data_IF_195559140921
#
_entry.id   IF_195559140921
#
_cell.length_a   1.000
_cell.length_b   1.000
_cell.length_c   1.000
_cell.angle_alpha   90.00
_cell.angle_beta   90.00
_cell.angle_gamma   90.00
#
_symmetry.space_group_name_H-M   'P 1'
#
loop_
_entity.id
_entity.type
_entity.pdbx_description
1 polymer ?
#
# COMPACT_ATOMS: atom_id res chain seq x y z
N UNK A 1 -13.13 70.68 16.68
CA UNK A 1 -12.78 69.91 17.34
C UNK A 1 -11.94 68.71 16.77
N UNK A 2 -12.30 67.99 15.44
CA UNK A 2 -11.96 66.79 15.01
C UNK A 2 -10.67 67.07 13.82
N UNK A 3 -10.16 68.00 13.10
CA UNK A 3 -8.55 68.08 12.65
C UNK A 3 -7.86 67.06 13.55
N UNK A 4 -7.60 67.59 14.39
CA UNK A 4 -6.64 66.62 15.09
C UNK A 4 -6.52 65.22 14.89
N UNK A 5 -7.77 64.77 15.16
CA UNK A 5 -8.45 62.95 14.90
C UNK A 5 -7.84 62.76 13.44
N UNK A 6 -8.28 63.87 12.08
CA UNK A 6 -8.43 63.15 10.98
C UNK A 6 -7.22 63.24 10.12
N UNK A 7 -6.13 63.99 10.89
CA UNK A 7 -4.75 64.27 10.52
C UNK A 7 -3.91 63.00 10.74
N UNK A 8 -4.53 62.14 11.98
CA UNK A 8 -3.46 61.26 12.83
C UNK A 8 -2.94 62.53 14.07
N UNK A 9 -2.52 61.57 15.35
CA UNK A 9 -1.80 62.45 16.34
C UNK A 9 0.01 62.08 15.83
N UNK A 10 0.79 63.24 16.65
CA UNK A 10 2.25 63.32 16.21
C UNK A 10 2.99 61.73 16.89
N UNK A 11 2.08 61.52 17.77
CA UNK A 11 2.19 59.71 18.66
C UNK A 11 2.66 58.80 17.35
N UNK A 12 1.36 58.88 16.62
CA UNK A 12 1.26 57.63 15.07
C UNK A 12 2.37 57.90 14.16
N UNK A 13 3.00 59.00 14.10
CA UNK A 13 4.07 59.55 12.92
C UNK A 13 5.40 59.10 13.34
N UNK A 14 5.62 58.77 15.19
CA UNK A 14 6.36 58.35 15.69
C UNK A 14 6.45 56.78 15.93
N UNK A 15 5.43 56.23 15.65
CA UNK A 15 5.51 54.77 15.80
C UNK A 15 5.59 54.12 14.17
N UNK A 16 5.30 55.05 13.24
CA UNK A 16 5.46 54.66 11.71
C UNK A 16 7.09 54.94 11.32
N UNK A 17 7.80 55.92 11.68
CA UNK A 17 9.33 56.53 11.78
C UNK A 17 10.29 55.57 12.36
N UNK A 18 9.22 54.25 13.78
CA UNK A 18 10.14 53.54 13.80
C UNK A 18 10.48 52.32 13.08
N UNK A 19 9.96 52.23 11.95
CA UNK A 19 10.03 51.51 10.87
C UNK A 19 10.48 51.42 9.79
N UNK A 20 11.36 50.92 8.53
CA UNK A 20 12.07 51.21 7.81
C UNK A 20 11.20 51.88 6.63
N UNK A 21 11.06 53.23 6.14
CA UNK A 21 10.15 54.15 5.69
C UNK A 21 10.59 53.43 4.05
N UNK A 22 9.46 52.60 3.58
CA UNK A 22 9.40 52.53 2.14
C UNK A 22 8.15 52.77 1.74
N UNK A 23 8.39 53.53 0.59
CA UNK A 23 7.43 54.63 -0.02
C UNK A 23 5.88 53.39 -0.36
N UNK A 24 5.96 52.14 0.09
CA UNK A 24 5.12 50.97 -1.09
C UNK A 24 4.66 50.77 0.48
N UNK A 25 5.12 51.05 2.02
CA UNK A 25 4.35 50.90 3.26
C UNK A 25 3.18 50.98 3.24
N UNK A 26 2.04 49.82 3.87
CA UNK A 26 0.67 49.88 4.32
C UNK A 26 0.01 50.66 4.86
N UNK A 27 1.00 50.81 6.20
CA UNK A 27 0.93 51.53 7.28
C UNK A 27 0.90 53.10 6.55
N UNK A 28 2.00 53.61 5.21
CA UNK A 28 1.88 54.88 5.60
C UNK A 28 0.40 55.11 4.02
N UNK A 29 0.29 53.94 3.24
CA UNK A 29 -1.16 54.36 2.38
C UNK A 29 -3.04 54.58 3.60
N UNK A 30 -2.31 54.05 4.79
CA UNK A 30 -3.68 54.90 5.74
C UNK A 30 -3.40 55.62 6.13
N UNK A 31 -2.67 56.63 5.35
CA UNK A 31 -2.79 58.20 5.92
C UNK A 31 -3.32 58.83 5.00
N UNK A 32 -3.88 60.20 5.44
CA UNK A 32 -4.32 61.27 4.90
C UNK A 32 -3.95 61.15 3.30
N UNK A 33 -4.61 61.14 1.95
CA UNK A 33 -3.60 61.55 0.86
C UNK A 33 -3.03 62.66 0.67
N UNK A 34 -3.92 63.77 1.54
CA UNK A 34 -3.00 65.21 1.62
C UNK A 34 -3.20 65.73 2.73
N UNK A 35 -2.88 66.85 3.64
CA UNK A 35 -3.43 66.86 4.40
C UNK A 35 -4.21 68.09 4.68
N UNK A 36 -5.25 67.71 5.63
CA UNK A 36 -6.50 68.22 5.86
C UNK A 36 -7.46 68.87 6.38
N UNK A 37 -7.38 70.37 5.80
CA UNK A 37 -7.81 71.50 6.54
C UNK A 37 -9.33 71.87 6.12
N UNK A 38 -10.29 73.09 6.82
CA UNK A 38 -11.58 73.43 6.60
C UNK A 38 -11.29 73.75 5.11
N UNK A 39 -11.63 73.83 3.55
CA UNK A 39 -12.06 74.51 2.65
C UNK A 39 -10.66 74.09 2.03
N UNK A 40 -9.67 73.66 1.71
CA UNK A 40 -8.82 73.64 1.22
C UNK A 40 -9.13 72.56 0.21
N UNK A 41 -8.80 72.66 -1.06
CA UNK A 41 -8.57 71.75 -2.24
C UNK A 41 -7.54 70.66 -2.69
N UNK A 42 -8.04 69.43 -2.68
CA UNK A 42 -7.01 68.06 -3.05
C UNK A 42 -6.10 68.48 -3.85
N UNK A 43 -4.50 68.93 -3.55
CA UNK A 43 -3.32 68.68 -4.36
C UNK A 43 -3.23 67.60 -4.87
N UNK A 44 -2.67 67.25 -6.25
CA UNK A 44 -2.92 66.23 -7.08
C UNK A 44 -0.98 65.95 -7.17
N UNK A 45 -0.31 66.62 -7.25
CA UNK A 45 1.12 66.71 -7.66
C UNK A 45 1.78 66.82 -6.90
N UNK A 46 1.79 67.64 -5.50
CA UNK A 46 2.83 67.98 -4.54
C UNK A 46 2.56 67.91 -3.13
N UNK A 47 3.08 67.92 -1.94
CA UNK A 47 2.33 68.13 -0.67
C UNK A 47 1.23 66.70 -0.54
N UNK A 48 1.32 65.81 -1.49
CA UNK A 48 0.80 64.61 -1.34
C UNK A 48 1.17 63.19 -0.67
N UNK A 49 0.50 62.42 0.00
CA UNK A 49 1.31 61.18 0.40
C UNK A 49 1.80 60.27 -0.73
N UNK A 50 2.91 60.11 -0.31
CA UNK A 50 3.80 59.39 -1.10
C UNK A 50 3.65 58.06 -1.36
N UNK A 51 2.44 57.06 -0.90
CA UNK A 51 1.68 55.80 -1.14
C UNK A 51 1.00 55.90 -2.51
N UNK A 52 0.18 57.44 -2.39
CA UNK A 52 -0.83 57.73 -3.67
C UNK A 52 -0.19 58.48 -4.69
N UNK A 53 1.07 59.00 -4.81
CA UNK A 53 1.71 59.84 -5.61
C UNK A 53 1.31 59.13 -7.38
N UNK A 54 1.67 57.46 -7.47
CA UNK A 54 1.31 57.41 -8.87
C UNK A 54 -0.48 57.18 -9.33
N UNK A 55 -0.93 57.09 -8.11
CA UNK A 55 -2.66 56.91 -8.43
C UNK A 55 -3.31 58.13 -8.76
N UNK A 56 -2.63 59.18 -8.04
CA UNK A 56 -3.09 61.07 -7.97
C UNK A 56 -2.32 61.47 -9.66
N UNK A 57 -1.50 60.77 -9.83
CA UNK A 57 -0.45 61.48 -11.15
C UNK A 57 -1.82 60.80 -12.24
N UNK A 58 -1.86 59.14 -12.37
CA UNK A 58 -2.91 58.85 -13.16
C UNK A 58 -4.04 59.41 -13.63
N UNK A 59 -4.87 59.63 -12.35
CA UNK A 59 -6.37 60.86 -12.15
C UNK A 59 -6.23 61.80 -12.85
N UNK A 60 -4.99 62.66 -12.21
CA UNK A 60 -5.03 63.70 -13.32
C UNK A 60 -4.59 63.60 -14.66
N UNK A 61 -3.61 62.73 -15.01
CA UNK A 61 -3.56 62.47 -16.14
C UNK A 61 -4.58 62.03 -17.26
N UNK A 62 -5.62 61.23 -16.72
CA UNK A 62 -6.97 60.45 -17.29
C UNK A 62 -7.98 60.81 -17.20
N UNK A 63 -8.47 61.47 -15.92
CA UNK A 63 -9.33 62.17 -15.69
C UNK A 63 -9.78 63.53 -15.35
N UNK A 64 -8.47 64.33 -14.80
CA UNK A 64 -8.66 65.62 -14.43
C UNK A 64 -8.35 66.52 -15.96
N UNK A 65 -7.28 66.10 -16.40
CA UNK A 65 -6.43 67.36 -17.49
C UNK A 65 -7.78 67.11 -18.87
N UNK A 66 -8.39 65.81 -18.69
CA UNK A 66 -9.31 66.21 -19.87
C UNK A 66 -10.90 66.74 -19.60
N UNK A 67 -11.08 66.93 -18.61
CA UNK A 67 -12.39 67.24 -18.25
C UNK A 67 -11.77 68.93 -17.56
N UNK A 68 -10.77 69.47 -17.29
CA UNK A 68 -10.30 70.85 -16.69
C UNK A 68 -9.31 71.02 -16.89
N UNK A 69 -8.48 70.36 -17.77
CA UNK A 69 -7.44 71.17 -18.37
C UNK A 69 -6.21 70.72 -17.86
N UNK A 70 -4.90 70.80 -18.54
CA UNK A 70 -3.50 70.60 -17.99
C UNK A 70 -3.00 71.64 -16.41
N UNK A 71 -3.45 72.65 -16.99
CA UNK A 71 -3.23 73.61 -15.35
C UNK A 71 -3.95 72.90 -14.14
N UNK A 72 -4.85 72.43 -14.36
CA UNK A 72 -5.76 71.98 -13.15
C UNK A 72 -4.91 71.03 -11.81
N UNK A 73 -3.78 71.57 -11.08
CA UNK A 73 -3.13 70.97 -10.21
C UNK A 73 -4.00 70.63 -8.98
N UNK A 74 -5.00 70.80 -7.96
CA UNK A 74 -5.62 71.06 -6.99
C UNK A 74 -7.09 70.36 -7.59
N UNK A 75 -8.00 69.83 -6.81
CA UNK A 75 -9.38 69.60 -6.76
C UNK A 75 -10.26 70.11 -5.90
N UNK A 76 -11.03 71.08 -5.81
CA UNK A 76 -12.25 71.23 -5.07
C UNK A 76 -13.25 69.98 -4.95
N UNK A 77 -13.96 70.33 -4.04
CA UNK A 77 -15.50 69.17 -3.76
C UNK A 77 -15.97 69.40 -5.13
N UNK A 78 -16.43 70.30 -5.38
CA UNK A 78 -17.37 70.70 -6.55
C UNK A 78 -16.59 70.10 -8.14
N UNK A 79 -15.62 70.46 -7.99
CA UNK A 79 -15.10 69.38 -9.27
C UNK A 79 -14.86 68.08 -9.06
N UNK A 80 -14.38 67.36 -8.05
CA UNK A 80 -15.11 66.26 -7.53
C UNK A 80 -15.68 65.37 -7.54
N UNK A 81 -16.64 66.09 -7.17
CA UNK A 81 -18.42 65.57 -7.72
C UNK A 81 -18.96 65.60 -9.22
N UNK A 82 -18.53 66.73 -9.68
CA UNK A 82 -18.74 67.06 -11.15
C UNK A 82 -17.94 65.63 -11.81
N UNK A 83 -16.28 65.16 -11.22
CA UNK A 83 -15.61 63.84 -12.34
C UNK A 83 -16.55 62.82 -11.26
N UNK A 84 -16.96 62.87 -10.60
CA UNK A 84 -17.83 61.43 -10.38
C UNK A 84 -18.82 60.68 -11.17
N UNK A 85 -19.77 62.07 -11.27
CA UNK A 85 -21.11 61.81 -12.44
C UNK A 85 -20.38 61.90 -13.53
N UNK A 86 -19.39 62.38 -14.06
CA UNK A 86 -19.03 61.86 -15.60
C UNK A 86 -18.39 60.41 -15.67
N UNK A 87 -17.70 60.13 -14.43
CA UNK A 87 -17.18 58.42 -14.66
C UNK A 87 -18.46 57.70 -13.87
N UNK A 88 -19.79 58.10 -13.95
CA UNK A 88 -20.36 57.29 -13.36
C UNK A 88 -21.36 56.57 -14.12
N UNK A 89 -21.77 57.44 -15.54
CA UNK A 89 -22.39 57.13 -16.69
C UNK A 89 -21.70 56.19 -17.68
N UNK A 90 -20.13 56.07 -17.56
CA UNK A 90 -19.48 55.18 -18.02
C UNK A 90 -19.32 53.54 -16.95
N UNK A 91 -19.11 53.69 -15.06
CA UNK A 91 -19.53 52.63 -14.62
C UNK A 91 -20.52 52.14 -14.99
N UNK A 92 -21.79 52.64 -14.49
CA UNK A 92 -23.26 52.09 -15.22
C UNK A 92 -23.06 51.12 -16.68
N UNK A 93 -22.42 51.93 -17.71
CA UNK A 93 -22.68 51.45 -18.93
C UNK A 93 -21.60 49.72 -18.95
N UNK A 94 -20.65 50.24 -18.09
CA UNK A 94 -20.03 48.67 -17.80
C UNK A 94 -20.82 47.56 -17.52
N UNK A 95 -21.33 47.91 -16.20
CA UNK A 95 -21.86 47.14 -15.50
C UNK A 95 -23.46 46.88 -16.31
N UNK A 96 -23.90 47.35 -16.38
CA UNK A 96 -24.82 47.09 -17.55
C UNK A 96 -24.80 45.66 -18.87
N UNK A 97 -23.51 45.77 -19.07
CA UNK A 97 -22.76 45.11 -19.97
C UNK A 97 -24.10 43.61 -19.98
N UNK A 98 -24.85 43.49 -20.92
CA UNK A 98 -25.37 41.69 -20.99
C UNK A 98 -24.51 41.43 -22.07
N UNK A 99 -24.04 40.20 -21.43
CA UNK A 99 -23.64 38.65 -22.92
C UNK A 99 -21.69 39.07 -22.59
N UNK A 100 -21.20 39.22 -21.00
CA UNK A 100 -19.62 38.81 -20.86
C UNK A 100 -19.19 37.36 -21.21
N UNK A 101 -20.58 36.53 -21.07
CA UNK A 101 -20.22 34.99 -21.62
C UNK A 101 -20.06 34.83 -23.14
N UNK A 102 -20.31 35.47 -24.13
CA UNK A 102 -20.37 35.42 -25.79
C UNK A 102 -19.26 36.43 -26.03
N UNK A 103 -19.04 37.21 -25.50
CA UNK A 103 -18.36 38.36 -25.86
C UNK A 103 -16.49 37.87 -26.50
N UNK A 104 -16.16 36.58 -25.25
CA UNK A 104 -15.06 35.98 -26.29
C UNK A 104 -15.20 35.49 -27.66
N UNK A 105 -16.34 34.96 -28.05
CA UNK A 105 -16.36 34.61 -29.37
C UNK A 105 -15.80 35.75 -30.38
N UNK A 106 -16.13 37.35 -30.69
CA UNK A 106 -15.62 38.40 -30.92
C UNK A 106 -16.75 38.72 -32.07
N UNK A 107 -16.71 39.49 -32.23
CA UNK A 107 -17.67 40.19 -33.28
C UNK A 107 -18.51 39.91 -34.88
N UNK A 108 -17.04 39.22 -35.03
CA UNK A 108 -17.41 38.38 -36.40
C UNK A 108 -18.44 36.97 -36.22
N UNK A 109 -18.14 36.51 -35.23
CA UNK A 109 -18.59 35.30 -34.87
C UNK A 109 -20.49 35.35 -34.59
N UNK A 110 -20.57 36.45 -33.62
CA UNK A 110 -21.55 36.71 -33.00
C UNK A 110 -22.45 37.18 -34.31
N UNK A 111 -22.22 37.84 -35.11
CA UNK A 111 -22.93 38.37 -36.11
C UNK A 111 -23.25 37.47 -37.41
N UNK A 112 -21.68 36.46 -37.47
CA UNK A 112 -22.69 35.16 -37.98
C UNK A 112 -23.44 34.21 -37.29
N UNK A 113 -23.42 34.06 -36.22
CA UNK A 113 -24.17 33.65 -35.80
C UNK A 113 -25.33 33.79 -35.28
N UNK A 114 -25.85 35.31 -35.05
CA UNK A 114 -27.15 35.81 -35.44
C UNK A 114 -27.76 35.74 -37.04
N UNK A 115 -27.01 35.61 -37.90
CA UNK A 115 -27.29 35.37 -39.25
C UNK A 115 -27.95 34.15 -39.34
N UNK A 116 -27.52 33.14 -38.96
CA UNK A 116 -27.82 31.84 -39.19
C UNK A 116 -28.30 30.99 -38.17
N UNK A 117 -28.50 31.50 -37.06
CA UNK A 117 -28.88 30.80 -35.47
C UNK A 117 -30.33 30.32 -35.84
N UNK A 118 -31.39 31.74 -36.53
CA UNK A 118 -32.82 31.41 -36.26
C UNK A 118 -33.11 29.99 -37.63
N UNK A 119 -32.42 29.80 -38.42
CA UNK A 119 -32.91 28.97 -39.41
C UNK A 119 -31.96 27.44 -38.53
N UNK A 120 -30.98 27.78 -38.22
CA UNK A 120 -30.24 26.73 -37.33
C UNK A 120 -30.64 25.79 -36.40
N UNK A 121 -31.65 26.95 -35.61
CA UNK A 121 -32.68 26.73 -34.21
C UNK A 121 -33.69 26.18 -34.84
N UNK A 122 -34.65 26.76 -35.50
CA UNK A 122 -35.25 26.09 -36.57
C UNK A 122 -35.17 24.48 -36.58
N UNK A 123 -34.43 24.07 -37.62
CA UNK A 123 -33.85 22.70 -37.71
C UNK A 123 -33.42 21.83 -36.95
N UNK A 124 -32.66 22.55 -35.83
CA UNK A 124 -32.25 21.53 -34.72
C UNK A 124 -33.71 21.69 -34.24
N UNK A 125 -34.56 22.48 -33.67
CA UNK A 125 -35.80 22.43 -33.14
C UNK A 125 -37.10 20.98 -33.58
N UNK A 126 -36.97 21.19 -35.29
CA UNK A 126 -37.32 19.86 -35.88
C UNK A 126 -36.83 19.13 -35.60
N UNK A 127 -35.52 18.25 -35.85
CA UNK A 127 -35.07 16.91 -35.46
C UNK A 127 -35.03 16.62 -34.03
N UNK A 128 -35.15 17.76 -33.08
CA UNK A 128 -35.63 17.70 -31.56
C UNK A 128 -37.10 16.61 -31.47
N UNK A 129 -37.87 17.79 -31.91
CA UNK A 129 -39.32 17.25 -32.36
C UNK A 129 -39.26 15.77 -32.93
N UNK A 130 -38.71 15.74 -34.08
CA UNK A 130 -38.53 14.57 -34.81
C UNK A 130 -37.86 13.27 -33.69
N UNK A 131 -36.93 13.27 -33.02
CA UNK A 131 -36.29 12.62 -32.21
C UNK A 131 -37.30 12.27 -30.88
N UNK A 132 -38.35 13.23 -30.45
CA UNK A 132 -38.70 13.10 -29.63
C UNK A 132 -40.43 12.28 -30.09
N UNK A 133 -40.49 12.55 -30.97
CA UNK A 133 -41.73 11.87 -31.29
C UNK A 133 -41.64 10.22 -31.49
N UNK A 134 -40.38 10.37 -31.71
CA UNK A 134 -40.01 8.52 -31.93
C UNK A 134 -39.49 7.80 -30.66
N UNK A 135 -39.50 8.67 -29.36
CA UNK A 135 -39.33 8.32 -28.13
C UNK A 135 -39.95 6.98 -27.73
N UNK A 136 -41.34 6.62 -27.67
CA UNK A 136 -42.19 5.69 -27.51
C UNK A 136 -41.52 4.60 -28.44
N UNK A 137 -41.29 4.55 -29.24
CA UNK A 137 -41.10 3.66 -30.15
C UNK A 137 -39.27 2.97 -29.46
N UNK A 138 -38.66 4.04 -29.28
CA UNK A 138 -37.39 3.82 -28.21
C UNK A 138 -37.17 3.04 -27.27
N UNK A 139 -38.57 3.38 -26.40
CA UNK A 139 -38.50 2.69 -25.23
C UNK A 139 -39.18 1.40 -25.70
N UNK A 140 -39.67 0.98 -26.30
CA UNK A 140 -40.29 -0.56 -26.64
C UNK A 140 -39.25 -1.17 -27.45
N UNK A 141 -38.34 -0.48 -28.21
CA UNK A 141 -36.91 -1.49 -28.64
C UNK A 141 -35.84 -1.62 -27.31
N UNK A 142 -35.94 -0.55 -26.76
CA UNK A 142 -34.67 -0.69 -25.43
C UNK A 142 -35.52 -1.70 -24.06
N UNK A 143 -37.03 -1.73 -24.37
CA UNK A 143 -38.12 -3.29 -23.70
C UNK A 143 -37.27 -4.68 -24.06
N UNK A 144 -37.38 -4.15 -25.56
CA UNK A 144 -36.95 -5.94 -26.94
C UNK A 144 -35.55 -6.07 -26.04
N UNK A 145 -34.72 -5.04 -26.17
CA UNK A 145 -33.07 -5.27 -25.61
C UNK A 145 -33.16 -5.73 -24.71
N UNK A 146 -33.88 -5.23 -23.34
CA UNK A 146 -33.91 -5.80 -22.13
C UNK A 146 -34.08 -6.99 -21.97
N UNK A 147 -35.57 -7.39 -22.52
CA UNK A 147 -36.11 -8.67 -22.63
C UNK A 147 -35.22 -9.89 -23.10
N UNK A 148 -34.20 -9.62 -24.69
CA UNK A 148 -33.50 -10.17 -24.88
C UNK A 148 -31.74 -10.49 -24.08
N UNK A 149 -31.61 -9.98 -23.64
CA UNK A 149 -30.66 -9.50 -22.22
C UNK A 149 -30.95 -10.70 -21.25
N UNK A 150 -32.51 -10.58 -20.72
CA UNK A 150 -33.13 -11.07 -19.42
C UNK A 150 -32.88 -12.58 -20.49
N UNK A 151 -33.22 -12.94 -21.68
CA UNK A 151 -33.52 -14.34 -22.12
C UNK A 151 -31.94 -15.57 -22.45
N UNK A 152 -31.36 -14.03 -22.73
CA UNK A 152 -29.31 -14.70 -22.99
C UNK A 152 -29.12 -14.94 -22.02
N UNK A 153 -29.00 -13.90 -21.19
CA UNK A 153 -27.80 -13.94 -19.95
C UNK A 153 -28.62 -13.93 -18.50
N UNK A 154 -29.71 -13.99 -18.24
CA UNK A 154 -30.10 -14.00 -16.93
C UNK A 154 -29.96 -15.44 -16.12
N UNK A 155 -30.21 -16.67 -17.12
CA UNK A 155 -29.61 -17.84 -16.67
C UNK A 155 -28.13 -18.17 -15.77
N UNK A 156 -27.43 -17.29 -16.48
CA UNK A 156 -25.69 -17.49 -16.55
C UNK A 156 -25.57 -16.37 -15.01
N UNK A 157 -26.49 -15.39 -15.18
CA UNK A 157 -26.04 -14.61 -13.73
C UNK A 157 -26.54 -15.13 -12.79
N UNK A 158 -27.78 -15.87 -12.60
CA UNK A 158 -28.51 -16.45 -11.55
C UNK A 158 -27.27 -17.58 -10.90
N UNK A 159 -26.93 -18.50 -11.89
CA UNK A 159 -25.98 -19.58 -11.68
C UNK A 159 -24.71 -19.02 -11.12
N UNK A 160 -24.35 -17.88 -11.56
CA UNK A 160 -22.82 -17.32 -10.87
C UNK A 160 -22.87 -16.39 -9.73
N UNK A 161 -24.14 -15.86 -9.51
CA UNK A 161 -24.45 -15.15 -8.43
C UNK A 161 -25.31 -15.22 -7.32
N UNK A 162 -26.28 -16.07 -7.45
CA UNK A 162 -27.22 -16.52 -6.43
C UNK A 162 -27.13 -18.18 -6.28
N UNK A 163 -26.51 -18.82 -6.73
CA UNK A 163 -26.32 -20.15 -6.55
C UNK A 163 -25.12 -20.54 -6.40
N UNK A 164 -24.11 -20.19 -7.17
CA UNK A 164 -23.05 -20.45 -8.10
C UNK A 164 -22.85 -21.75 -8.59
N UNK A 165 -23.90 -22.56 -8.91
CA UNK A 165 -23.95 -23.37 -9.65
C UNK A 165 -22.61 -24.09 -10.55
N UNK A 166 -22.54 -22.78 -11.50
CA UNK A 166 -20.91 -22.99 -12.04
C UNK A 166 -19.52 -23.02 -11.78
N UNK A 167 -19.68 -21.85 -10.68
CA UNK A 167 -18.36 -22.25 -9.70
C UNK A 167 -18.17 -23.56 -8.76
N UNK A 168 -19.15 -24.82 -8.98
CA UNK A 168 -19.35 -25.84 -8.65
C UNK A 168 -19.58 -27.09 -9.27
N UNK A 169 -19.41 -26.69 -10.62
CA UNK A 169 -19.33 -27.43 -11.74
C UNK A 169 -18.00 -28.01 -12.60
N UNK A 170 -17.85 -29.36 -12.40
CA UNK A 170 -16.91 -29.47 -13.12
C UNK A 170 -16.19 -29.17 -14.87
N UNK A 171 -17.41 -29.19 -15.43
CA UNK A 171 -17.56 -28.50 -16.87
C UNK A 171 -17.52 -27.75 -17.47
N UNK A 172 -17.78 -26.55 -16.48
CA UNK A 172 -17.62 -25.45 -16.37
C UNK A 172 -17.05 -24.46 -16.15
N UNK A 173 -16.57 -23.23 -16.43
CA UNK A 173 -15.71 -22.01 -15.86
C UNK A 173 -17.06 -20.83 -15.28
N UNK A 174 -16.78 -20.62 -13.75
CA UNK A 174 -17.55 -19.44 -14.04
C UNK A 174 -17.55 -18.57 -14.42
N UNK A 175 -18.09 -17.07 -14.59
CA UNK A 175 -17.70 -15.68 -15.05
C UNK A 175 -16.90 -15.07 -15.05
N UNK A 176 -16.33 -15.28 -13.48
CA UNK A 176 -15.30 -14.59 -12.65
C UNK A 176 -14.20 -15.35 -12.88
N UNK A 177 -13.81 -16.56 -13.22
CA UNK A 177 -12.90 -17.10 -13.25
C UNK A 177 -12.14 -16.99 -14.50
N UNK A 178 -11.16 -15.89 -14.81
CA UNK A 178 -10.36 -15.88 -15.20
C UNK A 178 -9.75 -16.48 -16.43
N UNK A 179 -9.52 -17.78 -16.53
CA UNK A 179 -8.72 -18.79 -16.59
C UNK A 179 -7.51 -19.28 -16.01
N UNK A 180 -6.48 -20.39 -16.80
CA UNK A 180 -6.15 -21.17 -15.79
C UNK A 180 -4.03 -20.81 -15.58
N UNK A 181 -3.73 -20.73 -14.23
CA UNK A 181 -2.31 -20.33 -13.98
C UNK A 181 -1.81 -21.38 -13.62
N UNK A 182 -0.25 -21.72 -14.71
CA UNK A 182 0.60 -22.49 -14.06
C UNK A 182 1.41 -22.26 -13.74
N UNK A 183 1.92 -22.80 -12.63
CA UNK A 183 2.87 -22.47 -11.35
C UNK A 183 3.26 -23.37 -10.37
N UNK A 184 4.95 -23.65 -10.58
CA UNK A 184 5.80 -24.88 -9.71
C UNK A 184 5.01 -25.84 -9.70
N UNK A 185 4.66 -26.51 -10.90
CA UNK A 185 4.39 -27.80 -10.99
C UNK A 185 2.63 -28.43 -10.20
N UNK A 186 2.01 -26.57 -10.43
CA UNK A 186 0.82 -27.01 -10.57
C UNK A 186 -0.14 -26.32 -11.01
N UNK A 187 -1.23 -26.64 -11.88
CA UNK A 187 -2.38 -25.84 -12.35
C UNK A 187 -3.23 -25.23 -11.70
N UNK A 188 -3.84 -23.96 -11.59
CA UNK A 188 -5.16 -23.35 -10.94
C UNK A 188 -5.50 -22.57 -11.53
N UNK A 189 -7.06 -23.25 -11.33
CA UNK A 189 -8.29 -22.67 -12.35
C UNK A 189 -9.21 -21.97 -11.32
N UNK A 190 -8.73 -21.49 -10.25
CA UNK A 190 -9.29 -20.44 -9.72
C UNK A 190 -8.60 -18.99 -9.69
N UNK A 191 -8.55 -18.19 -10.46
CA UNK A 191 -8.25 -17.14 -10.90
C UNK A 191 -9.11 -16.18 -11.73
N UNK A 192 -9.23 -15.10 -10.46
CA UNK A 192 -9.70 -13.51 -10.61
C UNK A 192 -9.11 -12.71 -11.18
N UNK A 193 -9.60 -12.26 -11.88
CA UNK A 193 -8.92 -10.26 -12.63
C UNK A 193 -9.38 -9.41 -10.76
N UNK A 194 -8.42 -8.64 -10.73
CA UNK A 194 -8.14 -7.93 -9.98
C UNK A 194 -7.57 -7.16 -10.25
N UNK A 195 -7.91 -5.28 -9.18
CA UNK A 195 -7.30 -4.38 -9.46
C UNK A 195 -5.73 -4.59 -8.73
N UNK A 196 -5.55 -4.89 -7.67
CA UNK A 196 -4.80 -5.02 -6.99
C UNK A 196 -4.77 -5.90 -5.18
N UNK A 197 -3.97 -6.20 -4.80
CA UNK A 197 -4.16 -6.66 -3.24
C UNK A 197 -5.18 -6.01 -2.47
N UNK A 198 -6.02 -7.09 -1.80
CA UNK A 198 -6.91 -6.13 -0.57
C UNK A 198 -7.01 -6.90 0.16
N UNK A 199 -7.16 -6.01 1.62
CA UNK A 199 -6.82 -6.56 2.53
C UNK A 199 -7.90 -7.67 3.14
N UNK A 200 -9.29 -7.09 2.58
CA UNK A 200 -10.40 -8.12 2.62
C UNK A 200 -10.54 -9.12 2.34
N UNK A 201 -9.79 -9.58 1.09
CA UNK A 201 -9.17 -10.84 0.36
C UNK A 201 -8.52 -11.82 1.44
N UNK A 202 -7.83 -11.43 2.30
CA UNK A 202 -7.38 -12.08 3.28
C UNK A 202 -8.41 -12.78 4.47
N UNK A 203 -9.22 -12.42 4.16
CA UNK A 203 -10.63 -13.27 5.02
C UNK A 203 -11.15 -14.54 4.52
N UNK A 204 -10.78 -14.40 3.47
CA UNK A 204 -11.19 -16.16 2.60
C UNK A 204 -10.64 -16.91 2.92
N UNK A 205 -9.31 -16.97 4.03
CA UNK A 205 -8.68 -17.96 4.63
C UNK A 205 -8.36 -18.53 3.28
N UNK A 206 -8.36 -17.99 2.12
CA UNK A 206 -7.51 -19.18 0.63
C UNK A 206 -6.05 -18.43 0.74
N UNK A 207 -5.01 -19.38 0.46
CA UNK A 207 -4.15 -18.93 0.17
C UNK A 207 -3.83 -17.89 -1.28
N UNK A 208 -3.86 -17.00 -1.43
CA UNK A 208 -3.66 -15.99 -2.83
C UNK A 208 -2.27 -15.23 -2.79
N UNK A 209 -2.27 -15.82 -4.12
CA UNK A 209 -1.13 -15.03 -5.05
C UNK A 209 -1.47 -14.03 -6.19
N UNK A 210 -1.21 -13.34 -5.45
CA UNK A 210 -1.82 -11.96 -6.54
C UNK A 210 -0.34 -11.91 -7.84
N UNK A 211 -1.13 -12.09 -9.10
CA UNK A 211 0.26 -11.97 -10.55
C UNK A 211 0.37 -10.94 -11.13
N UNK A 212 0.68 -10.00 -11.75
CA UNK A 212 0.64 -9.36 -13.03
C UNK A 212 1.30 -9.85 -14.07
N UNK A 213 -0.23 -10.04 -15.17
CA UNK A 213 0.29 -10.86 -16.71
C UNK A 213 0.87 -9.28 -17.62
N UNK A 214 1.65 -10.32 -18.37
CA UNK A 214 2.04 -9.19 -19.66
C UNK A 214 2.08 -9.90 -20.68
N UNK A 215 1.84 -9.24 -21.60
CA UNK A 215 1.57 -10.25 -22.77
C UNK A 215 2.62 -9.07 -24.00
N UNK A 216 3.25 -9.70 -25.01
CA UNK A 216 3.68 -9.42 -25.89
C UNK A 216 2.87 -8.33 -26.54
N UNK A 217 3.20 -7.17 -26.88
CA UNK A 217 2.02 -6.24 -27.33
C UNK A 217 1.39 -5.33 -26.17
N UNK A 218 1.98 -5.23 -25.13
CA UNK A 218 1.76 -3.96 -24.40
C UNK A 218 0.68 -4.29 -23.17
N UNK A 219 -0.41 -5.59 -23.77
CA UNK A 219 -1.71 -5.37 -22.39
C UNK A 219 -0.99 -6.11 -21.19
N UNK A 220 -1.53 -5.40 -20.44
CA UNK A 220 -1.26 -5.98 -18.90
C UNK A 220 -2.47 -6.32 -18.33
N UNK A 221 -2.32 -7.33 -17.30
CA UNK A 221 -3.84 -7.73 -16.68
C UNK A 221 -3.13 -7.83 -15.30
N UNK A 222 -3.74 -8.30 -13.91
CA UNK A 222 -3.29 -8.29 -12.85
C UNK A 222 -4.69 -9.96 -12.35
N UNK A 223 -4.07 -10.94 -11.58
CA UNK A 223 -5.00 -11.70 -11.28
C UNK A 223 -4.54 -12.11 -9.78
N UNK A 224 -5.61 -12.64 -8.99
CA UNK A 224 -5.26 -13.15 -7.96
C UNK A 224 -6.07 -14.89 -8.22
N UNK A 225 -4.39 -15.60 -7.65
CA UNK A 225 -4.47 -17.21 -7.78
C UNK A 225 -5.05 -17.36 -6.95
N UNK A 226 -5.49 -18.63 -6.25
CA UNK A 226 -5.70 -19.09 -5.01
C UNK A 226 -5.35 -20.49 -5.00
N UNK A 227 -4.61 -20.58 -4.43
CA UNK A 227 -4.08 -22.16 -4.64
C UNK A 227 -4.39 -22.66 -3.28
N UNK A 228 -5.18 -24.05 -3.43
CA UNK A 228 -6.01 -25.18 -2.75
C UNK A 228 -5.52 -26.05 -2.66
N UNK A 229 -4.29 -26.88 -2.71
CA UNK A 229 -3.56 -27.63 -2.72
C UNK A 229 -1.95 -27.58 -3.37
N UNK A 230 -1.32 -28.26 -2.81
CA UNK A 230 0.12 -28.50 -2.75
C UNK A 230 0.85 -27.80 -1.80
N UNK A 231 2.39 -27.20 -1.72
CA UNK A 231 3.16 -26.88 -0.90
C UNK A 231 3.00 -25.22 -0.93
N UNK A 232 3.77 -24.94 0.24
CA UNK A 232 4.05 -22.82 0.11
C UNK A 232 5.49 -22.82 -0.79
N UNK A 233 6.09 -23.43 -0.48
CA UNK A 233 7.56 -23.32 -0.56
C UNK A 233 8.19 -22.63 -1.41
N UNK A 234 7.67 -22.66 -2.30
CA UNK A 234 8.22 -22.15 -3.59
C UNK A 234 7.31 -21.38 -4.01
N UNK A 235 6.61 -20.75 -3.34
CA UNK A 235 5.87 -19.67 -3.89
C UNK A 235 6.46 -18.33 -3.02
N UNK A 236 6.96 -17.79 -3.79
CA UNK A 236 7.46 -16.77 -3.42
C UNK A 236 7.40 -15.11 -4.48
N UNK A 237 7.21 -14.05 -3.74
CA UNK A 237 6.88 -12.70 -5.04
C UNK A 237 8.34 -12.78 -5.96
N UNK A 238 7.49 -12.83 -6.95
CA UNK A 238 9.31 -12.26 -7.92
C UNK A 238 9.32 -13.64 -8.44
N UNK A 239 8.44 -14.46 -8.63
CA UNK A 239 8.65 -16.69 -9.29
C UNK A 239 7.60 -15.83 -10.12
N UNK A 240 7.86 -16.42 -11.49
CA UNK A 240 7.23 -16.73 -12.76
C UNK A 240 6.60 -17.74 -13.18
N UNK A 241 5.64 -17.56 -13.90
CA UNK A 241 4.65 -18.57 -14.16
C UNK A 241 3.92 -18.27 -15.45
N UNK A 242 2.87 -19.50 -16.12
CA UNK A 242 2.38 -19.02 -17.53
C UNK A 242 0.64 -19.13 -16.89
N UNK A 243 0.10 -18.08 -17.40
CA UNK A 243 -1.54 -18.41 -17.73
C UNK A 243 -1.89 -17.68 -18.93
N UNK A 244 -3.10 -18.67 -18.82
CA UNK A 244 -3.53 -19.44 -20.02
C UNK A 244 -5.30 -18.43 -19.39
N UNK A 245 -5.66 -17.21 -20.47
CA UNK A 245 -6.97 -16.97 -20.19
C UNK A 245 -8.03 -17.78 -20.95
N UNK A 246 -9.24 -17.57 -20.65
CA UNK A 246 -10.59 -18.30 -21.52
C UNK A 246 -10.48 -18.48 -23.10
N UNK A 247 -9.98 -17.77 -23.68
CA UNK A 247 -9.77 -18.13 -25.15
C UNK A 247 -8.47 -18.47 -25.72
N UNK A 248 -7.62 -18.88 -24.20
CA UNK A 248 -6.65 -19.74 -25.12
C UNK A 248 -5.12 -19.16 -25.07
N UNK A 249 -5.45 -17.79 -24.67
CA UNK A 249 -4.04 -17.27 -24.82
C UNK A 249 -3.32 -16.95 -23.90
N UNK A 250 -2.04 -17.55 -24.14
CA UNK A 250 -0.81 -16.99 -23.28
C UNK A 250 -0.50 -15.79 -22.87
N UNK A 251 0.11 -16.00 -21.36
CA UNK A 251 0.63 -14.54 -20.88
C UNK A 251 1.55 -15.04 -19.63
N UNK A 252 2.03 -14.07 -19.56
CA UNK A 252 3.81 -14.23 -18.53
C UNK A 252 3.14 -14.16 -17.46
N UNK A 253 3.17 -14.47 -16.48
CA UNK A 253 2.83 -13.95 -15.26
C UNK A 253 4.23 -14.07 -13.70
N UNK A 254 4.00 -12.91 -13.57
CA UNK A 254 5.01 -12.84 -12.42
C UNK A 254 4.05 -12.49 -11.16
N UNK A 255 4.45 -13.23 -9.88
CA UNK A 255 3.61 -13.45 -8.55
C UNK A 255 4.45 -11.98 -8.03
N UNK A 256 3.50 -10.49 -7.33
CA UNK A 256 3.90 -9.43 -7.22
C UNK A 256 3.53 -9.53 -5.53
N UNK A 257 2.16 -10.07 -5.00
CA UNK A 257 2.02 -10.23 -3.73
C UNK A 257 1.46 -11.68 -2.95
N UNK A 258 1.86 -12.32 -1.91
CA UNK A 258 1.24 -13.41 -1.65
C UNK A 258 0.23 -13.08 -0.52
N UNK A 259 -0.98 -13.66 0.08
CA UNK A 259 -1.64 -13.97 1.21
C UNK A 259 -1.40 -15.20 2.10
N UNK A 260 -0.74 -15.24 3.00
CA UNK A 260 -0.28 -16.66 3.28
C UNK A 260 -1.03 -17.24 3.95
N UNK A 261 -1.77 -18.36 3.81
CA UNK A 261 -2.81 -18.95 4.30
C UNK A 261 -2.91 -20.85 4.40
N UNK A 262 -2.74 -21.60 5.19
CA UNK A 262 -2.62 -22.90 5.45
C UNK A 262 -3.22 -23.51 3.98
N UNK A 263 -2.19 -24.19 2.86
CA UNK A 263 -2.78 -24.66 2.00
C UNK A 263 -3.34 -26.23 2.33
N UNK A 264 -2.67 -26.89 3.06
CA UNK A 264 -3.04 -28.37 3.52
C UNK A 264 -2.56 -28.62 4.76
N UNK A 265 -3.68 -29.37 5.37
CA UNK A 265 -3.17 -29.88 7.12
C UNK A 265 -1.73 -30.77 6.90
N UNK A 266 -1.38 -31.23 5.89
CA UNK A 266 -0.22 -32.45 5.72
C UNK A 266 1.20 -31.42 6.11
N UNK A 267 1.19 -29.96 5.36
CA UNK A 267 1.77 -28.89 5.33
C UNK A 267 1.81 -27.87 6.73
N UNK A 268 0.59 -28.09 7.20
CA UNK A 268 0.77 -27.73 8.69
C UNK A 268 1.41 -28.58 9.58
N UNK A 269 1.13 -29.69 9.99
CA UNK A 269 2.28 -30.62 10.90
C UNK A 269 3.85 -30.33 10.46
N UNK A 270 4.68 -29.87 9.34
CA UNK A 270 5.66 -29.72 9.60
C UNK A 270 6.21 -28.10 9.87
N UNK A 271 4.68 -27.55 9.49
CA UNK A 271 4.47 -25.51 10.03
C UNK A 271 5.68 -25.62 10.93
N UNK A 272 5.83 -25.96 12.23
CA UNK A 272 6.61 -25.59 13.32
C UNK A 272 7.56 -26.07 13.26
N UNK A 273 7.91 -26.85 12.90
CA UNK A 273 9.30 -27.28 12.28
C UNK A 273 10.11 -26.41 11.42
N UNK A 274 9.42 -26.20 10.47
CA UNK A 274 10.28 -25.59 9.34
C UNK A 274 10.37 -23.53 10.12
N UNK A 275 9.24 -23.41 10.81
CA UNK A 275 9.51 -21.98 11.77
C UNK A 275 10.99 -21.89 12.62
N UNK A 276 10.73 -23.15 13.47
CA UNK A 276 11.92 -23.16 14.40
C UNK A 276 13.31 -23.25 13.72
N UNK A 277 13.18 -24.24 12.26
CA UNK A 277 14.51 -23.94 11.71
C UNK A 277 15.07 -23.13 10.90
N UNK A 278 13.93 -21.83 10.63
CA UNK A 278 14.04 -20.65 10.02
C UNK A 278 14.44 -19.41 11.04
N UNK A 279 13.85 -19.92 12.46
CA UNK A 279 14.32 -18.81 13.65
C UNK A 279 15.87 -19.17 13.53
N UNK A 280 16.30 -20.27 14.04
CA UNK A 280 17.79 -20.65 13.84
C UNK A 280 18.66 -19.95 13.36
N UNK A 281 17.84 -20.77 11.67
CA UNK A 281 18.54 -19.50 10.21
C UNK A 281 18.70 -17.73 10.73
N UNK A 282 17.57 -17.57 11.33
CA UNK A 282 17.73 -16.03 11.69
C UNK A 282 18.98 -15.85 12.62
N UNK A 283 18.68 -16.51 13.88
CA UNK A 283 19.71 -16.40 15.17
C UNK A 283 21.49 -16.39 14.61
N UNK A 284 21.51 -17.38 13.67
CA UNK A 284 22.88 -18.17 13.10
C UNK A 284 22.97 -16.86 12.32
N UNK A 285 22.43 -16.37 11.18
CA UNK A 285 22.81 -14.84 10.34
C UNK A 285 22.76 -14.25 11.17
N UNK A 286 22.03 -13.47 12.17
CA UNK A 286 22.14 -12.77 12.88
C UNK A 286 23.74 -12.48 13.72
N UNK A 287 24.08 -13.74 14.62
CA UNK A 287 25.35 -14.31 14.92
C UNK A 287 26.68 -14.08 14.14
N UNK A 288 26.38 -14.17 12.67
CA UNK A 288 27.25 -14.29 11.80
C UNK A 288 26.84 -12.89 11.88
N UNK A 289 26.35 -11.89 11.29
CA UNK A 289 26.38 -10.79 11.24
C UNK A 289 27.04 -9.89 12.17
N UNK A 290 26.32 -9.89 13.64
CA UNK A 290 26.94 -9.32 14.87
C UNK A 290 28.83 -9.87 14.56
N UNK A 291 29.31 -11.39 14.51
CA UNK A 291 30.61 -11.75 14.53
C UNK A 291 31.05 -10.74 13.30
N UNK A 292 31.13 -10.34 12.23
CA UNK A 292 31.43 -10.04 11.11
C UNK A 292 31.40 -8.49 11.54
N UNK A 293 30.66 -7.43 12.13
CA UNK A 293 30.29 -6.30 12.65
C UNK A 293 31.76 -6.42 13.96
N UNK A 294 31.81 -7.29 14.46
CA UNK A 294 33.02 -7.23 15.48
C UNK A 294 34.45 -7.64 14.76
N UNK A 295 34.26 -8.23 14.11
CA UNK A 295 35.61 -8.74 13.09
C UNK A 295 35.81 -7.74 12.08
N UNK A 296 35.01 -6.73 11.46
CA UNK A 296 35.29 -5.56 10.74
C UNK A 296 35.91 -4.49 11.91
N UNK A 297 35.04 -4.33 12.96
CA UNK A 297 35.86 -3.46 14.34
C UNK A 297 37.39 -3.84 14.57
N UNK A 298 37.60 -4.82 14.77
CA UNK A 298 38.75 -5.66 14.44
C UNK A 298 39.66 -5.29 13.31
N UNK A 299 39.47 -5.20 12.56
CA UNK A 299 39.62 -4.86 11.33
C UNK A 299 40.36 -3.47 11.15
N UNK A 300 38.85 -2.43 11.62
CA UNK A 300 39.39 -1.23 11.59
C UNK A 300 39.92 -0.73 12.74
N UNK A 301 40.34 -1.75 14.13
CA UNK A 301 41.35 -1.21 15.04
C UNK A 301 42.25 -2.28 14.69
N UNK A 302 42.84 -2.58 13.98
CA UNK A 302 44.29 -3.43 13.79
C UNK A 302 44.75 -2.04 12.19
N UNK A 303 44.10 -1.33 11.48
CA UNK A 303 44.30 -0.73 10.36
C UNK A 303 44.59 0.80 11.47
N UNK A 304 43.71 1.61 12.39
CA UNK A 304 43.90 2.36 12.91
C UNK A 304 45.69 2.32 13.92
N UNK A 305 46.13 0.49 14.44
CA UNK A 305 47.30 0.46 14.67
C UNK A 305 48.48 0.57 13.49
N UNK A 306 48.13 -0.10 12.68
CA UNK A 306 49.01 0.27 11.64
C UNK A 306 49.52 1.59 11.28
N UNK A 307 48.17 2.98 11.26
CA UNK A 307 48.90 3.74 10.66
C UNK A 307 49.09 4.56 11.87
N UNK A 308 49.72 4.26 12.88
CA UNK A 308 50.23 5.09 13.76
C UNK A 308 51.25 3.98 14.61
N UNK A 309 52.04 3.36 13.23
CA UNK A 309 53.49 2.45 13.81
C UNK A 309 55.03 3.34 13.76
N UNK A 310 54.36 4.76 13.99
CA UNK A 310 56.00 5.44 14.24
C UNK A 310 55.73 6.86 15.28
N UNK A 311 55.54 5.70 17.05
CA UNK A 311 56.42 6.46 17.59
C UNK A 311 56.06 5.56 19.06
N UNK A 312 57.39 5.92 19.48
CA UNK A 312 58.05 5.15 20.86
C UNK A 312 56.49 4.72 21.98
N UNK A 313 57.41 2.96 22.62
CA UNK A 313 57.41 3.00 24.21
C UNK A 313 55.85 2.92 25.28
N UNK A 314 55.38 1.45 25.83
CA UNK A 314 54.87 1.72 26.43
C UNK A 314 54.27 2.37 28.10
N UNK A 315 53.31 2.19 28.16
CA UNK A 315 52.58 3.09 29.28
C UNK A 315 51.20 2.01 29.65
N UNK A 316 50.92 1.86 30.97
CA UNK A 316 50.26 0.81 31.53
C UNK A 316 48.58 1.44 31.68
N UNK A 317 47.96 0.68 31.49
CA UNK A 317 45.95 0.53 31.23
C UNK A 317 45.63 0.64 32.65
N UNK A 318 44.63 1.75 32.89
CA UNK A 318 43.67 2.10 34.15
C UNK A 318 42.52 1.06 33.96
N UNK A 319 42.21 0.63 35.16
CA UNK A 319 40.90 -0.45 35.73
C UNK A 319 39.93 0.15 35.69
N UNK A 320 39.06 -0.76 34.62
CA UNK A 320 37.80 -0.80 34.52
C UNK A 320 36.81 -0.84 35.34
N UNK A 321 35.90 0.02 35.92
CA UNK A 321 34.97 0.34 37.00
C UNK A 321 33.97 -0.49 36.54
N UNK A 322 33.50 -1.31 37.80
CA UNK A 322 32.51 -2.48 37.80
C UNK A 322 30.81 -1.73 37.44
N UNK A 323 30.64 -1.99 35.80
CA UNK A 323 29.40 -1.78 35.70
C UNK A 323 28.33 -2.70 36.90
N UNK A 324 27.34 -1.21 37.60
CA UNK A 324 26.73 -1.76 38.34
C UNK A 324 25.21 -2.96 37.25
N UNK A 325 25.68 -4.25 38.11
CA UNK A 325 25.10 -5.01 37.70
C UNK A 325 23.44 -4.67 38.55
N UNK A 326 22.79 -4.78 38.37
CA UNK A 326 21.24 -4.21 39.01
C UNK A 326 20.76 -5.65 39.50
N UNK A 327 20.87 -5.58 40.86
CA UNK A 327 20.39 -7.06 41.51
C UNK A 327 19.44 -7.35 41.22
N UNK A 328 18.44 -6.66 40.94
CA UNK A 328 16.72 -7.15 40.59
C UNK A 328 16.96 -7.82 39.19
N UNK A 329 17.55 -7.73 38.50
CA UNK A 329 18.20 -8.20 37.13
C UNK A 329 18.84 -9.49 37.42
N UNK A 330 19.89 -9.48 38.23
CA UNK A 330 20.62 -10.88 38.64
C UNK A 330 19.60 -11.74 39.44
N UNK A 331 19.31 -11.07 39.57
CA UNK A 331 17.71 -11.92 41.33
C UNK A 331 16.83 -12.95 40.03
N UNK A 332 16.33 -11.25 39.57
CA UNK A 332 15.38 -12.13 38.13
C UNK A 332 15.95 -13.32 36.98
N UNK A 333 16.89 -13.16 36.75
CA UNK A 333 18.00 -14.38 35.85
C UNK A 333 18.20 -15.46 36.70
N UNK A 334 18.73 -15.30 38.06
CA UNK A 334 18.83 -16.30 39.23
C UNK A 334 17.75 -16.72 39.29
N UNK A 335 16.50 -16.62 39.32
CA UNK A 335 15.20 -16.96 39.67
C UNK A 335 14.81 -17.71 38.78
N UNK A 336 15.29 -16.89 36.97
CA UNK A 336 14.63 -17.83 35.65
C UNK A 336 15.89 -19.14 35.71
N UNK A 337 16.84 -18.69 35.86
CA UNK A 337 17.55 -20.07 35.45
C UNK A 337 17.45 -21.12 36.99
N UNK A 338 17.48 -21.00 37.88
CA UNK A 338 16.71 -21.62 39.11
C UNK A 338 15.96 -22.48 39.06
N UNK A 339 14.67 -21.71 38.36
CA UNK A 339 13.44 -22.19 37.74
C UNK A 339 13.27 -23.32 36.19
N UNK A 340 14.39 -22.90 35.65
CA UNK A 340 14.36 -23.69 34.29
C UNK A 340 15.15 -25.01 34.77
N UNK A 341 15.97 -24.59 35.68
CA UNK A 341 17.20 -25.91 35.77
C UNK A 341 16.52 -27.07 36.84
N UNK A 342 14.81 -26.16 37.25
CA UNK A 342 14.46 -27.51 38.33
C UNK A 342 13.23 -27.82 37.52
N UNK A 343 12.65 -27.19 36.57
CA UNK A 343 12.06 -27.40 35.54
C UNK A 343 12.50 -28.46 34.65
N UNK A 344 13.74 -28.18 34.21
CA UNK A 344 14.66 -29.26 33.51
C UNK A 344 14.92 -30.55 33.89
N UNK A 345 15.48 -30.91 35.72
CA UNK A 345 15.53 -31.74 36.74
C UNK A 345 14.36 -32.56 36.38
N UNK A 346 13.13 -31.66 37.12
CA UNK A 346 11.61 -32.68 37.08
C UNK A 346 11.75 -33.50 35.66
N UNK A 347 11.57 -32.48 34.83
CA UNK A 347 11.57 -33.02 33.20
C UNK A 347 12.88 -34.33 32.84
N UNK A 348 13.77 -34.06 33.18
CA UNK A 348 14.42 -35.23 33.02
C UNK A 348 14.43 -36.51 34.04
N UNK A 349 14.03 -36.20 35.40
CA UNK A 349 13.98 -37.30 36.25
C UNK A 349 12.46 -38.07 36.18
N UNK A 350 11.75 -37.37 35.59
CA UNK A 350 10.46 -38.24 34.83
C UNK A 350 11.04 -38.99 33.49
N UNK A 351 11.60 -38.33 32.67
CA UNK A 351 11.96 -38.52 31.36
C UNK A 351 13.21 -40.46 31.74
N UNK A 352 14.12 -40.00 32.68
CA UNK A 352 14.94 -41.27 32.72
C UNK A 352 14.19 -42.36 33.68
N UNK A 353 13.41 -41.79 34.88
CA UNK A 353 12.21 -42.87 34.77
C UNK A 353 11.05 -43.77 33.98
N UNK A 354 11.05 -43.51 33.13
CA UNK A 354 10.26 -44.71 31.68
C UNK A 354 11.14 -45.54 31.66
N UNK A 355 10.20 -46.50 31.24
CA UNK A 355 10.58 -47.96 30.47
C UNK A 355 10.86 -47.77 29.60
N UNK A 356 11.55 -48.32 28.70
CA UNK A 356 12.38 -48.16 27.32
C UNK A 356 11.50 -48.38 26.28
N UNK A 357 9.92 -49.23 26.54
CA UNK A 357 9.08 -48.97 25.72
C UNK A 357 8.47 -47.59 25.54
N UNK A 358 8.19 -46.72 26.56
CA UNK A 358 7.58 -45.77 26.66
C UNK A 358 8.55 -44.40 25.95
N UNK A 359 9.77 -44.58 25.50
CA UNK A 359 10.41 -43.32 25.10
C UNK A 359 9.80 -43.31 23.62
N UNK A 360 9.37 -44.24 22.39
CA UNK A 360 8.69 -43.82 21.31
C UNK A 360 7.21 -43.34 21.12
N UNK A 361 6.54 -43.46 22.79
CA UNK A 361 5.60 -43.17 23.08
C UNK A 361 5.50 -41.73 23.73
N UNK A 362 6.49 -41.27 24.40
CA UNK A 362 6.97 -40.03 24.45
C UNK A 362 7.38 -39.27 23.29
N UNK A 363 8.27 -39.70 22.37
CA UNK A 363 8.18 -39.13 21.21
C UNK A 363 7.15 -38.56 20.37
N UNK A 364 6.22 -39.69 20.25
CA UNK A 364 4.96 -39.27 19.61
C UNK A 364 4.51 -38.13 19.89
N UNK A 365 4.13 -38.32 21.46
CA UNK A 365 3.11 -37.29 22.26
C UNK A 365 3.55 -35.91 22.02
N UNK A 366 5.14 -35.90 21.96
CA UNK A 366 5.79 -34.31 21.81
C UNK A 366 5.67 -34.15 20.47
N UNK A 367 5.42 -34.87 19.65
CA UNK A 367 4.98 -34.38 17.90
C UNK A 367 3.89 -34.12 17.82
N UNK A 368 2.89 -34.77 18.40
CA UNK A 368 1.35 -34.84 18.53
C UNK A 368 1.20 -33.34 19.44
N UNK A 369 1.92 -33.29 20.36
CA UNK A 369 2.24 -31.51 21.37
C UNK A 369 2.08 -30.61 20.39
N UNK A 370 3.39 -30.57 19.54
CA UNK A 370 3.81 -29.61 18.31
C UNK A 370 3.43 -29.68 17.26
N UNK A 371 2.77 -30.67 16.50
CA UNK A 371 2.48 -30.77 15.53
C UNK A 371 0.28 -30.58 15.71
N UNK A 372 -0.38 -31.38 16.37
CA UNK A 372 -1.63 -30.96 16.80
C UNK A 372 -2.28 -29.78 16.65
N UNK A 373 -2.06 -28.98 17.74
CA UNK A 373 -2.58 -27.40 17.51
C UNK A 373 -2.68 -26.79 16.27
N UNK A 374 -1.16 -26.87 15.57
CA UNK A 374 -1.23 -26.46 13.85
C UNK A 374 -1.99 -27.23 12.97
N UNK A 375 -2.31 -28.64 13.23
CA UNK A 375 -3.00 -29.47 12.39
C UNK A 375 -4.68 -29.41 12.50
N UNK A 376 -4.47 -28.62 14.06
CA UNK A 376 -6.10 -28.04 14.05
C UNK A 376 -7.01 -26.94 13.29
N UNK A 377 -6.16 -25.97 14.02
CA UNK A 377 -5.56 -24.92 13.48
C UNK A 377 -6.16 -24.42 11.41
N UNK A 378 -5.49 -25.49 11.08
CA UNK A 378 -5.26 -25.23 9.23
C UNK A 378 -6.37 -26.20 9.31
N UNK A 379 -6.76 -27.48 9.88
CA UNK A 379 -8.51 -28.20 9.82
C UNK A 379 -9.39 -27.21 9.56
N UNK A 380 -9.75 -26.29 10.76
CA UNK A 380 -10.31 -25.31 11.06
C UNK A 380 -10.23 -23.97 9.99
N UNK A 381 -9.24 -23.68 9.37
CA UNK A 381 -8.85 -22.70 8.58
C UNK A 381 -9.88 -23.24 7.01
N UNK A 382 -9.32 -24.57 6.59
CA UNK A 382 -9.53 -24.99 5.32
C UNK A 382 -11.15 -25.17 5.15
N UNK A 383 -11.81 -25.63 6.37
CA UNK A 383 -13.23 -25.64 6.69
C UNK A 383 -14.13 -24.68 6.26
N UNK A 384 -13.22 -23.27 6.75
CA UNK A 384 -13.92 -21.90 7.04
C UNK A 384 -13.55 -21.47 5.59
N UNK A 385 -12.64 -21.81 4.36
CA UNK A 385 -12.64 -21.13 3.44
C UNK A 385 -13.68 -20.74 2.47
N UNK A 386 -13.97 -19.24 2.17
CA UNK A 386 -14.79 -18.70 1.31
C UNK A 386 -14.45 -17.75 0.02
N UNK A 387 -15.37 -17.86 -0.73
CA UNK A 387 -15.03 -16.86 -1.72
C UNK A 387 -15.56 -15.65 -1.73
N UNK A 388 -16.65 -15.41 -0.86
CA UNK A 388 -17.07 -14.08 -0.47
C UNK A 388 -15.80 -12.59 -0.70
N UNK A 389 -15.07 -13.42 0.68
CA UNK A 389 -14.42 -12.09 0.66
C UNK A 389 -13.46 -11.31 -0.62
N UNK A 390 -13.33 -12.70 -1.36
CA UNK A 390 -12.64 -12.33 -2.42
C UNK A 390 -12.88 -11.31 -3.44
N UNK A 391 -14.23 -12.25 -3.53
CA UNK A 391 -14.91 -11.37 -4.63
C UNK A 391 -15.48 -10.01 -4.71
N UNK A 392 -15.48 -9.78 -2.70
CA UNK A 392 -16.15 -8.25 -2.12
C UNK A 392 -15.15 -7.47 -2.72
N UNK A 393 -13.83 -7.50 -2.58
CA UNK A 393 -12.79 -7.37 -2.70
C UNK A 393 -12.69 -6.44 -4.40
N UNK A 394 -13.27 -7.14 -5.34
CA UNK A 394 -13.41 -7.07 -6.68
C UNK A 394 -14.62 -6.02 -6.76
N UNK A 395 -15.58 -5.73 -6.16
CA UNK A 395 -17.00 -4.68 -6.16
C UNK A 395 -17.89 -5.42 -6.29
N UNK A 396 -17.72 -7.06 -6.25
CA UNK A 396 -19.08 -7.94 -5.94
C UNK A 396 -19.85 -7.58 -4.57
N UNK A 397 -20.95 -7.56 -4.56
CA UNK A 397 -21.96 -8.02 -2.97
C UNK A 397 -22.67 -9.15 -3.34
N UNK A 398 -21.91 -9.97 -2.47
CA UNK A 398 -22.10 -11.42 -1.88
C UNK A 398 -22.65 -11.68 -0.58
N UNK A 399 -23.46 -11.82 -0.25
CA UNK A 399 -24.56 -11.57 1.06
C UNK A 399 -23.99 -13.28 1.52
N UNK A 400 -24.04 -14.36 0.74
CA UNK A 400 -23.73 -15.70 0.83
C UNK A 400 -22.63 -16.36 1.00
N UNK A 401 -22.56 -17.26 2.48
CA UNK A 401 -21.29 -18.37 2.50
C UNK A 401 -21.03 -19.09 1.66
N UNK A 402 -20.50 -18.90 0.42
CA UNK A 402 -19.52 -19.82 -0.77
C UNK A 402 -18.47 -20.66 -0.17
N UNK A 403 -18.63 -21.35 0.08
CA UNK A 403 -17.87 -22.41 0.66
C UNK A 403 -16.73 -23.47 0.24
N UNK A 404 -15.84 -23.03 0.25
CA UNK A 404 -14.46 -24.37 -0.35
C UNK A 404 -14.08 -25.42 0.50
N UNK A 405 -14.92 -26.21 0.05
CA UNK A 405 -14.18 -27.49 0.66
C UNK A 405 -13.49 -28.18 0.31
N UNK A 406 -12.56 -29.01 1.22
CA UNK A 406 -11.44 -29.56 0.71
C UNK A 406 -11.17 -30.35 -0.80
N UNK A 407 -12.51 -31.58 -0.91
CA UNK A 407 -12.21 -31.99 -2.20
C UNK A 407 -12.31 -30.80 -3.61
N UNK A 408 -13.63 -30.06 -3.02
CA UNK A 408 -13.56 -29.08 -4.11
C UNK A 408 -12.21 -28.33 -4.33
N UNK A 409 -11.53 -28.02 -3.23
CA UNK A 409 -10.20 -27.19 -3.01
C UNK A 409 -9.02 -28.41 -4.18
N UNK A 410 -9.19 -29.73 -4.20
CA UNK A 410 -8.41 -30.22 -4.65
C UNK A 410 -8.68 -30.39 -6.22
N UNK A 411 -9.65 -30.26 -6.53
CA UNK A 411 -10.50 -30.16 -8.06
C UNK A 411 -9.59 -28.43 -8.69
N UNK A 412 -9.83 -27.10 -7.71
CA UNK A 412 -9.37 -26.28 -7.94
C UNK A 412 -7.64 -25.81 -8.52
N UNK A 413 -7.08 -26.85 -8.04
CA UNK A 413 -5.32 -26.85 -7.98
C UNK A 413 -4.97 -28.00 -7.88
N UNK A 414 -4.50 -28.76 -9.01
CA UNK A 414 -3.86 -30.04 -9.99
C UNK A 414 -2.57 -29.89 -9.22
N UNK A 415 -2.37 -30.92 -8.94
CA UNK A 415 -0.68 -30.95 -8.77
C UNK A 415 -0.30 -31.89 -9.72
N UNK A 416 1.16 -31.78 -10.86
CA UNK A 416 1.50 -32.71 -11.58
C UNK A 416 1.94 -33.89 -11.08
N UNK A 417 1.17 -35.08 -11.41
CA UNK A 417 1.40 -36.26 -11.47
C UNK A 417 2.09 -36.88 -12.38
N UNK A 418 2.92 -38.09 -11.99
CA UNK A 418 3.48 -38.87 -13.28
C UNK A 418 2.64 -39.13 -13.59
N UNK A 419 2.99 -40.04 -14.95
CA UNK A 419 1.81 -40.20 -15.66
C UNK A 419 1.72 -42.04 -15.37
N UNK A 420 0.49 -42.62 -15.82
CA UNK A 420 0.17 -43.85 -14.82
C UNK A 420 1.52 -44.82 -15.90
N UNK A 421 2.32 -45.70 -14.76
CA UNK A 421 2.99 -46.56 -15.84
C UNK A 421 4.25 -46.23 -15.38
N UNK A 422 5.06 -44.56 -15.14
CA UNK A 422 5.95 -44.27 -14.95
C UNK A 422 6.84 -44.91 -14.10
N UNK A 423 8.10 -44.74 -13.64
CA UNK A 423 9.09 -44.95 -12.66
C UNK A 423 9.96 -43.87 -12.64
N UNK A 424 10.33 -43.55 -11.20
CA UNK A 424 11.47 -42.59 -11.12
C UNK A 424 12.35 -43.28 -11.07
N UNK A 425 13.24 -42.79 -11.92
CA UNK A 425 15.25 -43.55 -11.91
C UNK A 425 15.55 -42.66 -10.68
N UNK A 426 15.99 -43.40 -9.36
CA UNK A 426 16.54 -42.75 -8.27
C UNK A 426 18.59 -42.62 -9.00
N UNK A 427 18.79 -43.27 -9.69
CA UNK A 427 19.89 -43.31 -10.30
C UNK A 427 20.27 -42.27 -10.45
N UNK A 428 20.85 -41.22 -9.92
CA UNK A 428 21.09 -39.32 -9.79
C UNK A 428 22.57 -39.69 -10.43
N UNK A 429 22.97 -38.86 -11.62
CA UNK A 429 24.32 -38.99 -12.24
C UNK A 429 25.09 -37.83 -11.61
N UNK A 430 24.55 -36.78 -11.47
CA UNK A 430 25.44 -35.79 -10.60
C UNK A 430 25.15 -35.65 -9.00
N UNK A 431 24.85 -37.07 -8.68
CA UNK A 431 24.92 -36.99 -7.05
C UNK A 431 26.03 -37.33 -6.60
N UNK A 432 27.11 -36.36 -6.02
CA UNK A 432 27.69 -36.27 -4.92
C UNK A 432 28.14 -37.46 -4.21
N UNK A 433 28.41 -38.68 -4.64
CA UNK A 433 28.57 -40.08 -3.66
C UNK A 433 29.45 -39.79 -2.40
N UNK A 434 30.51 -38.74 -2.93
CA UNK A 434 31.39 -38.56 -1.70
C UNK A 434 30.80 -37.38 -0.67
N UNK A 435 29.92 -36.77 -0.88
CA UNK A 435 29.51 -35.75 -0.03
C UNK A 435 27.93 -36.40 0.67
N UNK A 436 27.79 -37.52 -0.01
CA UNK A 436 26.28 -38.17 0.65
C UNK A 436 26.86 -39.25 1.22
N UNK A 437 28.56 -39.65 0.97
CA UNK A 437 29.00 -40.60 2.21
C UNK A 437 29.62 -39.96 3.30
N UNK A 438 30.32 -38.41 3.54
CA UNK A 438 30.80 -37.72 4.01
C UNK A 438 29.54 -37.28 5.51
N UNK A 439 28.61 -36.70 4.79
CA UNK A 439 27.00 -36.54 5.40
C UNK A 439 26.76 -37.96 5.94
N UNK A 440 27.07 -39.02 5.98
CA UNK A 440 26.07 -40.07 6.41
C UNK A 440 27.09 -40.42 7.51
N UNK A 441 28.59 -40.14 7.60
CA UNK A 441 29.84 -40.07 8.63
C UNK A 441 29.50 -39.36 9.53
N UNK A 442 29.32 -38.02 9.30
CA UNK A 442 28.36 -37.29 10.05
C UNK A 442 27.66 -37.27 10.75
N UNK A 443 26.72 -37.75 10.55
CA UNK A 443 25.28 -37.83 11.03
C UNK A 443 25.08 -39.00 11.83
N UNK A 444 25.89 -40.32 11.36
CA UNK A 444 25.88 -41.20 11.93
C UNK A 444 27.21 -41.21 13.55
N UNK A 445 28.12 -40.27 13.16
CA UNK A 445 29.26 -40.10 13.88
C UNK A 445 28.51 -39.01 14.73
N UNK A 446 27.68 -38.10 14.80
CA UNK A 446 27.63 -37.52 15.81
C UNK A 446 26.30 -38.04 16.33
N UNK A 447 25.38 -39.24 15.87
CA UNK A 447 24.08 -39.96 16.54
C UNK A 447 25.67 -40.35 17.13
N UNK A 448 26.07 -41.46 17.18
CA UNK A 448 26.87 -42.49 18.16
C UNK A 448 27.52 -41.30 18.86
N UNK A 449 28.14 -40.20 19.15
CA UNK A 449 28.79 -39.18 19.96
C UNK A 449 27.79 -38.86 21.05
N UNK A 450 26.14 -38.64 20.46
CA UNK A 450 25.23 -38.09 21.71
C UNK A 450 24.98 -39.29 22.67
N UNK A 451 24.28 -40.67 21.87
CA UNK A 451 24.44 -41.80 22.31
C UNK A 451 25.47 -42.06 23.32
N UNK A 452 27.08 -42.42 22.95
CA UNK A 452 28.01 -42.55 23.94
C UNK A 452 28.05 -41.13 24.90
N UNK A 453 27.67 -39.71 24.54
CA UNK A 453 27.17 -38.85 25.89
C UNK A 453 26.18 -39.05 26.65
N UNK A 454 25.07 -39.56 25.71
CA UNK A 454 24.12 -40.05 26.97
C UNK A 454 24.31 -41.15 27.89
N UNK A 455 24.92 -41.78 27.35
CA UNK A 455 25.50 -43.51 27.88
C UNK A 455 26.41 -42.95 29.44
N UNK A 456 27.24 -41.96 28.61
CA UNK A 456 28.57 -41.77 29.47
C UNK A 456 27.33 -40.93 30.71
N UNK A 457 26.50 -40.27 30.29
CA UNK A 457 25.98 -39.19 31.11
C UNK A 457 24.89 -40.85 32.62
N UNK A 458 24.74 -41.86 32.03
CA UNK A 458 24.15 -42.49 32.65
C UNK A 458 24.63 -43.38 33.29
N UNK A 459 26.31 -43.42 33.21
CA UNK A 459 26.69 -44.09 33.79
C UNK A 459 27.43 -43.36 34.65
N UNK A 460 27.66 -42.05 34.69
CA UNK A 460 27.93 -41.21 36.01
C UNK A 460 26.95 -40.89 36.78
N UNK A 461 25.53 -40.63 36.45
CA UNK A 461 24.82 -40.87 37.37
C UNK A 461 24.47 -41.69 37.99
N UNK A 462 24.16 -43.21 37.78
CA UNK A 462 24.11 -44.66 38.08
C UNK A 462 22.77 -44.91 37.81
N UNK A 463 21.84 -44.12 36.85
CA UNK A 463 21.05 -44.37 36.53
C UNK A 463 20.90 -44.82 34.95
N UNK A 464 21.17 -46.73 34.97
CA UNK A 464 21.01 -47.20 34.23
C UNK A 464 19.81 -47.83 33.53
N UNK A 465 19.40 -47.63 32.76
CA UNK A 465 18.08 -48.42 32.34
C UNK A 465 17.49 -50.08 32.75
N UNK A 466 18.91 -50.22 32.35
CA UNK A 466 19.19 -52.16 32.57
C UNK A 466 19.48 -52.61 33.69
N UNK A 467 19.71 -52.45 34.76
CA UNK A 467 20.29 -52.77 36.11
C UNK A 467 19.19 -53.05 37.18
N UNK A 468 18.59 -54.16 36.81
CA UNK A 468 17.74 -54.72 37.91
C UNK A 468 18.41 -54.68 39.14
#
# INVERSE_FOLDING_TARGET
RALGAVNRSESDYLAVAAHDLTTAASEVAHLPIARINPGQPLPLLEAVNPAWIDALATLHREAVTPAFGFATTSLTEAQWTTLKIKTDAYSSHVAAKRGAVVEKLGPDRLRFIAAYAPAARAALGELIARDAALSAEFETIANVEKLLRYTRDFRSLLHNYVNFFDFYSPDRLAVFQAGTLYLDNRSTEFCLEVAGPSPLAAMSKAYIAYCDLKRPGGATRKIAACITQGDSDYLFVGRNGLFYDRQGLDWDASITAIVDNPISVQQAFLSPYKKFLRMIEEQVAKRAAAAETESNARLAALADKTANADKLAPAPSPPTAPKKIDVGAVAAIGVAITGAISALTLILGYVFGLAAWQYPLVLLGVILVISGPSMLIAWLKLRQRTLAPLLEANGWAINGRVGINIPFGTKLTERAALPPGSKLDLNDPYRDRAAARRARITIFGSLFLLLAIAFAAAWFTKVWPFAS
#
